data_IF_353019939079
#
_entry.id   IF_353019939079
#
_cell.length_a   1.000
_cell.length_b   1.000
_cell.length_c   1.000
_cell.angle_alpha   90.00
_cell.angle_beta   90.00
_cell.angle_gamma   90.00
#
_symmetry.space_group_name_H-M   'P 1'
#
loop_
_entity.id
_entity.type
_entity.pdbx_description
1 polymer ?
#
# COMPACT_ATOMS: atom_id res chain seq x y z
N UNK A 1 -23.50 -39.62 -7.95
CA UNK A 1 -22.83 -37.67 -8.00
C UNK A 1 -22.32 -37.35 -7.31
N UNK A 2 -20.95 -37.28 -7.53
CA UNK A 2 -20.85 -36.22 -6.33
C UNK A 2 -19.89 -34.75 -7.25
N UNK A 3 -20.29 -33.55 -6.49
CA UNK A 3 -20.35 -32.49 -7.51
C UNK A 3 -19.01 -31.89 -6.47
N UNK A 4 -18.30 -31.61 -7.10
CA UNK A 4 -16.99 -30.80 -7.04
C UNK A 4 -17.33 -29.02 -7.09
N UNK A 5 -17.26 -28.74 -5.19
CA UNK A 5 -17.15 -27.52 -4.98
C UNK A 5 -16.26 -26.80 -5.18
N UNK A 6 -16.21 -25.83 -6.94
CA UNK A 6 -14.99 -25.09 -6.71
C UNK A 6 -14.48 -24.07 -5.88
N UNK A 7 -13.86 -24.06 -5.02
CA UNK A 7 -13.46 -23.06 -3.95
C UNK A 7 -12.71 -22.04 -5.11
N UNK A 8 -12.90 -20.91 -5.58
CA UNK A 8 -12.31 -19.88 -6.24
C UNK A 8 -11.59 -19.15 -6.05
N UNK A 9 -10.51 -19.61 -5.34
CA UNK A 9 -9.06 -19.26 -4.71
C UNK A 9 -8.46 -18.49 -5.78
N UNK A 10 -8.40 -17.40 -5.73
CA UNK A 10 -7.41 -16.48 -6.87
C UNK A 10 -6.09 -16.65 -6.52
N UNK A 11 -5.26 -16.91 -7.73
CA UNK A 11 -4.09 -17.46 -7.34
C UNK A 11 -3.57 -16.46 -6.90
N UNK A 12 -2.88 -15.93 -6.10
CA UNK A 12 -1.77 -15.25 -5.78
C UNK A 12 -0.95 -15.13 -6.44
N UNK A 13 -0.77 -13.56 -6.71
CA UNK A 13 0.41 -13.00 -8.03
C UNK A 13 2.08 -13.93 -7.77
N UNK A 14 2.47 -14.21 -8.84
CA UNK A 14 3.77 -14.47 -8.66
C UNK A 14 4.87 -13.64 -8.55
N UNK A 15 6.10 -13.76 -7.21
CA UNK A 15 6.87 -13.09 -6.77
C UNK A 15 7.23 -12.08 -8.24
N UNK A 16 7.49 -13.04 -9.06
CA UNK A 16 8.03 -12.12 -10.40
C UNK A 16 7.28 -11.16 -11.26
N UNK A 17 5.73 -11.42 -11.37
CA UNK A 17 4.35 -10.46 -11.71
C UNK A 17 4.05 -9.18 -10.69
N UNK A 18 4.89 -9.38 -9.16
CA UNK A 18 5.32 -8.59 -8.52
C UNK A 18 6.17 -7.73 -8.55
N UNK A 19 7.36 -7.99 -8.96
CA UNK A 19 8.84 -7.36 -9.15
C UNK A 19 8.55 -6.77 -10.11
N UNK A 20 8.50 -7.35 -11.42
CA UNK A 20 8.65 -6.83 -13.08
C UNK A 20 7.94 -5.25 -12.94
N UNK A 21 6.99 -4.65 -12.13
CA UNK A 21 7.00 -3.30 -12.80
C UNK A 21 7.61 -2.51 -11.62
N UNK A 22 8.28 -3.02 -10.56
CA UNK A 22 8.87 -2.65 -9.63
C UNK A 22 10.07 -2.14 -10.67
N UNK A 23 10.93 -3.37 -11.22
CA UNK A 23 12.28 -3.03 -11.80
C UNK A 23 12.05 -2.08 -12.75
N UNK A 24 11.06 -2.04 -13.17
CA UNK A 24 11.06 -1.28 -14.41
C UNK A 24 10.67 0.48 -14.55
N UNK A 25 10.06 0.84 -13.16
CA UNK A 25 9.77 2.06 -12.74
C UNK A 25 11.05 2.54 -11.59
N UNK A 26 11.96 1.56 -11.18
CA UNK A 26 13.24 1.97 -10.54
C UNK A 26 13.71 3.21 -11.12
N UNK A 27 13.85 4.13 -10.26
CA UNK A 27 14.83 5.69 -10.98
C UNK A 27 16.33 4.92 -10.65
N UNK A 28 16.97 5.30 -12.03
CA UNK A 28 18.33 5.66 -11.74
C UNK A 28 18.95 7.13 -11.10
N UNK A 29 17.93 6.68 -10.39
CA UNK A 29 18.37 8.46 -9.21
C UNK A 29 19.26 8.17 -7.87
N UNK A 30 20.11 8.42 -7.57
CA UNK A 30 20.96 8.20 -6.61
C UNK A 30 20.49 9.71 -5.52
N UNK A 31 19.39 10.15 -6.00
CA UNK A 31 18.63 11.16 -4.49
C UNK A 31 17.48 10.88 -4.08
N UNK A 32 17.26 10.83 -3.64
CA UNK A 32 16.29 10.42 -2.07
C UNK A 32 15.91 11.29 -1.58
N UNK A 33 16.12 12.64 -2.01
CA UNK A 33 15.29 14.21 -1.16
C UNK A 33 13.99 14.33 -2.13
N UNK A 34 13.12 15.24 -0.96
CA UNK A 34 11.83 15.53 -1.66
C UNK A 34 11.76 15.74 -3.33
N UNK A 35 12.65 16.48 -3.08
CA UNK A 35 12.72 17.21 -4.54
C UNK A 35 13.76 16.17 -5.45
N UNK A 36 14.17 14.90 -5.25
CA UNK A 36 14.28 13.75 -5.92
C UNK A 36 13.01 13.12 -6.29
N UNK A 37 12.77 12.51 -5.03
CA UNK A 37 11.31 12.32 -5.32
C UNK A 37 10.29 12.66 -6.24
N UNK A 38 9.94 14.19 -6.22
CA UNK A 38 9.22 15.01 -7.21
C UNK A 38 9.53 15.00 -8.66
N UNK A 39 11.05 14.28 -8.86
CA UNK A 39 11.57 14.66 -10.23
C UNK A 39 11.14 13.14 -10.72
N UNK A 40 10.13 12.45 -9.96
CA UNK A 40 10.07 11.05 -10.35
C UNK A 40 8.80 10.85 -11.14
N UNK A 41 7.64 11.32 -11.25
CA UNK A 41 6.72 11.61 -11.77
C UNK A 41 5.83 12.39 -10.76
N UNK A 42 4.40 12.97 -11.51
CA UNK A 42 3.25 13.10 -10.51
C UNK A 42 3.08 12.44 -9.23
N UNK A 43 2.56 13.33 -8.51
CA UNK A 43 2.26 11.97 -7.20
C UNK A 43 0.79 11.60 -7.48
N UNK A 44 0.39 10.64 -7.68
CA UNK A 44 -0.86 10.15 -7.11
C UNK A 44 -1.49 9.26 -6.25
N UNK A 45 -2.42 10.24 -5.31
CA UNK A 45 -2.65 9.52 -4.05
C UNK A 45 -4.27 9.37 -4.28
N UNK A 46 -4.34 8.48 -3.19
CA UNK A 46 -5.29 7.26 -2.99
C UNK A 46 -5.85 7.41 -1.07
N UNK A 47 -7.32 7.92 -0.86
CA UNK A 47 -7.67 8.36 0.73
C UNK A 47 -8.16 6.90 1.08
N UNK A 48 -7.95 6.53 2.21
CA UNK A 48 -8.29 4.68 2.39
C UNK A 48 -8.73 5.72 4.08
N UNK A 49 -9.87 4.97 4.08
CA UNK A 49 -11.17 5.82 5.43
C UNK A 49 -11.28 4.21 6.09
N UNK A 50 -11.29 3.98 7.15
CA UNK A 50 -11.88 3.38 7.90
C UNK A 50 -12.88 3.68 8.65
N UNK A 51 -13.86 3.17 7.66
CA UNK A 51 -15.45 3.50 8.19
C UNK A 51 -16.43 2.49 8.72
N UNK A 52 -15.27 1.43 9.45
CA UNK A 52 -15.75 0.54 10.30
C UNK A 52 -16.04 0.61 11.67
N UNK A 53 -16.02 -0.33 12.34
CA UNK A 53 -16.44 -0.10 14.34
C UNK A 53 -15.07 -0.70 14.83
N UNK A 54 -13.73 -1.23 14.20
CA UNK A 54 -12.63 -1.88 14.73
C UNK A 54 -11.58 -1.22 14.50
N UNK A 55 -10.35 -1.53 14.74
CA UNK A 55 -9.16 -1.23 14.23
C UNK A 55 -9.00 -1.78 12.86
N UNK A 56 -8.18 -1.01 11.73
CA UNK A 56 -8.38 -1.84 10.64
C UNK A 56 -6.31 -1.71 10.40
N UNK A 57 -6.10 -2.55 9.89
CA UNK A 57 -4.23 -2.74 9.35
C UNK A 57 -4.34 -1.87 8.03
N UNK A 58 -3.66 -0.85 7.85
CA UNK A 58 -3.41 -0.55 6.53
C UNK A 58 -1.95 -1.11 6.42
N UNK A 59 -1.73 -2.32 5.46
CA UNK A 59 -0.22 -2.70 4.92
C UNK A 59 -0.19 -2.77 3.45
N UNK A 60 1.04 -1.59 3.50
CA UNK A 60 1.64 -0.95 2.67
C UNK A 60 3.02 -1.68 1.78
N UNK A 61 2.55 -2.54 0.83
CA UNK A 61 3.53 -3.10 -0.22
C UNK A 61 4.33 -2.34 -1.09
N UNK A 62 5.49 -2.60 -1.82
CA UNK A 62 6.33 -3.55 -1.40
C UNK A 62 7.05 -3.10 -0.10
N UNK A 63 6.71 -1.95 0.48
CA UNK A 63 7.66 -1.36 1.80
C UNK A 63 7.53 -2.23 2.97
N UNK A 64 6.87 -3.25 3.02
CA UNK A 64 5.93 -4.20 3.93
C UNK A 64 5.66 -3.51 5.64
N UNK A 65 5.29 -1.93 5.29
CA UNK A 65 4.73 -0.96 6.34
C UNK A 65 3.90 -1.54 6.71
N UNK A 66 3.26 -1.24 7.84
CA UNK A 66 1.66 -1.53 8.87
C UNK A 66 1.34 -0.19 9.61
N UNK A 67 0.35 0.46 9.09
CA UNK A 67 -0.34 1.31 10.15
C UNK A 67 -1.58 1.04 10.52
N UNK A 68 -2.36 1.28 11.11
CA UNK A 68 -3.12 0.94 12.41
C UNK A 68 -4.16 1.89 12.61
N UNK A 69 -5.20 2.08 11.62
CA UNK A 69 -6.22 3.15 11.48
C UNK A 69 -7.64 3.08 12.65
N UNK A 70 -7.95 3.71 13.59
CA UNK A 70 -8.82 3.44 14.43
C UNK A 70 -10.05 4.15 13.14
N UNK A 71 -11.21 3.53 14.28
CA UNK A 71 -12.70 3.85 13.22
C UNK A 71 -12.54 5.13 13.13
N UNK A 72 -13.41 5.97 12.03
CA UNK A 72 -13.65 6.63 11.26
C UNK A 72 -12.12 7.67 10.94
N UNK A 73 -10.76 7.13 11.28
CA UNK A 73 -9.19 7.93 10.84
C UNK A 73 -9.18 7.66 9.11
N UNK A 74 -8.45 8.68 8.58
CA UNK A 74 -8.68 8.67 7.09
C UNK A 74 -6.73 8.89 6.74
N UNK A 75 -6.10 7.64 6.11
CA UNK A 75 -4.56 8.11 5.70
C UNK A 75 -5.00 8.51 4.59
N UNK A 76 -4.22 9.11 4.14
CA UNK A 76 -3.59 9.60 2.23
C UNK A 76 -2.41 8.48 1.83
N UNK A 77 -2.48 7.21 1.29
CA UNK A 77 -1.34 6.91 0.75
C UNK A 77 -0.99 7.95 -0.60
N UNK A 78 0.15 8.09 -0.96
CA UNK A 78 0.63 8.52 -2.21
C UNK A 78 1.91 7.85 -2.85
N UNK A 79 1.54 7.62 -4.04
CA UNK A 79 2.32 6.92 -5.34
C UNK A 79 3.19 7.75 -5.43
N UNK A 80 4.82 7.90 -6.00
CA UNK A 80 5.44 8.40 -6.90
C UNK A 80 6.18 7.91 -7.52
N UNK A 81 6.31 7.86 -9.05
CA UNK A 81 6.47 7.58 -10.02
C UNK A 81 5.63 7.31 -11.60
N UNK A 82 6.43 6.66 -12.08
CA UNK A 82 5.61 6.41 -13.73
C UNK A 82 5.23 4.86 -13.29
N UNK A 83 4.14 4.76 -13.89
CA UNK A 83 3.38 3.33 -13.93
C UNK A 83 2.55 3.34 -14.60
N UNK A 84 2.05 2.28 -15.78
CA UNK A 84 1.71 1.77 -16.95
C UNK A 84 0.49 2.40 -16.83
N UNK A 85 -0.36 2.02 -15.97
CA UNK A 85 -1.90 2.90 -15.83
C UNK A 85 -2.75 2.34 -14.62
N UNK A 86 -1.91 1.69 -13.68
CA UNK A 86 -2.89 1.38 -12.20
C UNK A 86 -1.80 1.41 -11.01
N UNK A 87 -1.47 3.03 -10.40
CA UNK A 87 -0.55 3.30 -9.47
C UNK A 87 -0.61 2.32 -8.43
N UNK A 88 -1.77 1.91 -8.03
CA UNK A 88 -2.08 0.63 -6.96
C UNK A 88 -3.05 -0.02 -7.31
N UNK A 89 -2.59 -1.34 -6.63
CA UNK A 89 -3.61 -2.51 -6.63
C UNK A 89 -4.08 -2.66 -4.76
N UNK A 90 -5.00 -2.65 -4.84
CA UNK A 90 -5.95 -2.98 -3.51
C UNK A 90 -6.59 -3.81 -3.29
N UNK A 91 -6.16 -5.05 -2.15
CA UNK A 91 -6.86 -5.90 -1.56
C UNK A 91 -7.02 -5.62 -0.27
N UNK A 92 -8.55 -6.51 0.49
CA UNK A 92 -9.08 -5.79 1.48
C UNK A 92 -9.69 -7.54 1.95
N UNK A 93 -9.18 -7.41 3.31
CA UNK A 93 -9.63 -8.49 4.49
C UNK A 93 -10.30 -8.29 5.50
N UNK A 94 -10.51 -9.37 6.02
CA UNK A 94 -11.29 -9.19 7.82
C UNK A 94 -10.06 -8.14 8.54
N UNK A 95 -10.14 -6.58 9.09
CA UNK A 95 -9.24 -6.22 9.59
C UNK A 95 -7.87 -5.41 9.08
N UNK A 96 -7.79 -5.96 7.76
CA UNK A 96 -6.76 -5.63 7.01
C UNK A 96 -6.74 -5.04 5.52
N UNK A 97 -6.55 -3.69 5.21
CA UNK A 97 -6.22 -3.59 3.70
C UNK A 97 -4.77 -2.98 3.30
N UNK A 98 -4.51 -3.98 2.42
CA UNK A 98 -3.60 -4.21 1.70
C UNK A 98 -3.09 -3.32 0.34
N UNK A 99 -2.51 -2.55 0.77
CA UNK A 99 -2.51 -1.39 -0.77
C UNK A 99 -1.25 -1.99 -1.13
N UNK A 100 -0.89 -2.50 -2.67
CA UNK A 100 0.52 -2.10 -3.26
C UNK A 100 0.42 -1.06 -4.11
N UNK A 101 1.96 -0.30 -4.01
CA UNK A 101 2.25 0.69 -4.79
C UNK A 101 2.75 0.17 -6.03
N UNK A 102 2.70 0.29 -7.19
CA UNK A 102 3.27 -0.25 -8.37
C UNK A 102 3.97 0.28 -8.55
N UNK A 103 4.70 2.05 -7.65
CA UNK A 103 5.62 2.14 -8.20
C UNK A 103 6.50 2.48 -7.02
N UNK A 104 8.05 2.47 -7.19
CA UNK A 104 9.21 1.90 -6.40
C UNK A 104 8.77 2.91 -5.29
N UNK A 105 8.33 3.72 -4.77
CA UNK A 105 8.37 4.91 -3.91
C UNK A 105 6.50 5.22 -3.50
N UNK A 106 6.21 5.62 -2.29
CA UNK A 106 4.89 5.50 -1.45
C UNK A 106 5.28 5.66 -0.36
N UNK A 107 4.49 6.98 0.40
CA UNK A 107 4.06 7.30 1.51
C UNK A 107 2.64 7.54 2.07
N UNK A 108 2.58 7.36 3.31
CA UNK A 108 1.45 7.61 4.33
C UNK A 108 1.49 8.46 4.66
N UNK A 109 0.45 9.29 4.78
CA UNK A 109 0.20 10.72 5.28
C UNK A 109 -1.37 10.63 6.32
N UNK A 110 -1.52 11.72 6.96
CA UNK A 110 -2.85 12.03 7.94
C UNK A 110 -2.80 13.17 6.56
N UNK A 111 -4.41 13.62 7.26
CA UNK A 111 -5.14 14.69 6.47
C UNK A 111 -4.39 15.93 6.64
N UNK A 112 -3.56 16.70 7.20
CA UNK A 112 -3.14 18.08 7.32
C UNK A 112 -1.43 17.49 6.23
N UNK A 113 -1.33 16.02 5.65
CA UNK A 113 -0.37 16.21 4.95
C UNK A 113 0.82 15.83 5.61
N UNK A 114 0.72 15.66 7.26
CA UNK A 114 2.66 14.97 7.62
C UNK A 114 2.35 13.89 7.72
N UNK A 115 3.69 12.96 7.58
CA UNK A 115 3.99 11.67 7.42
C UNK A 115 3.16 10.88 8.69
N UNK A 116 2.47 9.21 8.57
CA UNK A 116 2.01 8.75 9.54
C UNK A 116 3.54 7.81 9.67
N UNK A 117 4.16 7.72 10.65
CA UNK A 117 5.22 6.78 10.75
C UNK A 117 4.89 5.06 10.72
N UNK A 118 5.77 4.22 10.55
CA UNK A 118 5.71 2.62 10.23
C UNK A 118 5.13 2.36 11.65
N UNK A 119 4.56 1.42 11.70
CA UNK A 119 3.74 1.01 12.57
C UNK A 119 3.21 1.93 14.04
N UNK A 120 2.42 3.57 13.20
CA UNK A 120 1.05 3.74 13.83
C UNK A 120 0.14 3.39 14.20
N UNK A 121 0.39 3.58 15.78
CA UNK A 121 -0.88 2.63 16.25
C UNK A 121 -1.14 1.04 16.51
N UNK A 122 0.25 0.27 16.13
CA UNK A 122 0.13 -0.97 16.24
C UNK A 122 -0.13 -1.48 17.65
N UNK A 123 -1.15 -2.35 17.57
CA UNK A 123 -1.67 -3.22 19.28
C UNK A 123 0.10 -3.47 19.50
N UNK A 124 0.06 -3.71 20.70
CA UNK A 124 0.96 -4.44 21.53
C UNK A 124 1.04 -5.96 21.14
N UNK A 125 2.49 -6.41 20.80
CA UNK A 125 2.37 -7.87 20.67
C UNK A 125 1.66 -8.22 19.12
N UNK A 126 1.26 -7.04 18.18
CA UNK A 126 1.62 -7.55 16.63
C UNK A 126 2.89 -7.75 15.98
N UNK A 127 2.96 -8.69 15.42
CA UNK A 127 4.73 -9.01 14.86
C UNK A 127 5.70 -8.94 15.91
N UNK A 128 5.57 -9.42 17.19
CA UNK A 128 6.82 -9.97 17.66
C UNK A 128 6.83 -11.10 17.44
#
# INVERSE_FOLDING_TARGET
MSGNGDTGEQPRPTIDHIMEPLLTNMPKVTDYSPEGITALGNPISMLVHNTGKTLLELFLEPSGQDYWMQPGETFTVTSYGHWNDHPFEVAHEPGCVTVWATSWYATVSFRDGSEVPGGHQRPAGKYE
#
